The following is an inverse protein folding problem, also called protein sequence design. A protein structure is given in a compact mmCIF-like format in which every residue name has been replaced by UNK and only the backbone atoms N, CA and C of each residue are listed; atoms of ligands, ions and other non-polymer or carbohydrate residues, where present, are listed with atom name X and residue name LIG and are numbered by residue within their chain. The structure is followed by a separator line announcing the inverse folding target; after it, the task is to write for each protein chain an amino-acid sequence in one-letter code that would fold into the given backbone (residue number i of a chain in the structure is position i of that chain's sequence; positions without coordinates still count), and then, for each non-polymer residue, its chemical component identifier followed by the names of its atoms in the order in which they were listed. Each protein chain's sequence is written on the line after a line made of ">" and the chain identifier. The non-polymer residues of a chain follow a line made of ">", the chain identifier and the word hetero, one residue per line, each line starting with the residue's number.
data_IF_541525360456
#
_entry.id   IF_541525360456
#
_cell.length_a   1.000
_cell.length_b   1.000
_cell.length_c   1.000
_cell.angle_alpha   90.00
_cell.angle_beta   90.00
_cell.angle_gamma   90.00
#
_symmetry.space_group_name_H-M   'P 1'
#
loop_
_entity.id
_entity.type
_entity.pdbx_description
1 polymer ?
#
# COMPACT_ATOMS: atom_id res chain seq x y z
N UNK A 1 0.40 -37.86 59.78
CA UNK A 1 -0.08 -37.07 58.51
C UNK A 1 -0.76 -35.68 59.04
N UNK A 2 -0.14 -34.56 57.53
CA UNK A 2 -0.75 -33.36 57.65
C UNK A 2 -2.65 -33.18 57.96
N UNK A 3 -2.75 -32.20 58.83
CA UNK A 3 -4.07 -32.19 59.08
C UNK A 3 -4.92 -31.65 57.99
N UNK A 4 -5.87 -32.17 57.89
CA UNK A 4 -7.10 -31.73 56.31
C UNK A 4 -6.70 -30.08 55.99
N UNK A 5 -7.47 -29.33 56.76
CA UNK A 5 -6.44 -27.99 56.55
C UNK A 5 -5.33 -27.53 56.18
N UNK A 6 -4.58 -28.25 56.28
CA UNK A 6 -3.16 -27.71 55.69
C UNK A 6 -3.02 -28.51 54.02
N UNK A 7 -3.83 -29.94 53.81
CA UNK A 7 -3.46 -30.44 52.38
C UNK A 7 -5.10 -29.63 51.89
N UNK A 8 -6.42 -28.88 52.41
CA UNK A 8 -7.26 -28.02 51.60
C UNK A 8 -6.47 -26.81 51.34
N UNK A 9 -5.22 -26.44 51.88
CA UNK A 9 -4.82 -25.28 51.69
C UNK A 9 -4.10 -24.69 50.58
N UNK A 10 -3.60 -26.04 50.73
CA UNK A 10 -2.33 -26.49 49.17
C UNK A 10 -3.16 -26.64 47.93
N UNK A 11 -4.46 -26.97 47.93
CA UNK A 11 -5.25 -27.17 47.26
C UNK A 11 -5.74 -26.26 46.22
N UNK A 12 -6.57 -25.70 47.86
CA UNK A 12 -7.08 -23.82 47.38
C UNK A 12 -5.84 -22.91 46.39
N UNK A 13 -4.40 -23.21 47.08
CA UNK A 13 -3.44 -22.26 46.43
C UNK A 13 -3.10 -22.69 45.20
N UNK A 14 -3.13 -23.74 44.74
CA UNK A 14 -3.13 -24.40 43.64
C UNK A 14 -4.33 -23.93 42.08
N UNK A 15 -5.75 -24.02 42.77
CA UNK A 15 -6.34 -23.05 42.14
C UNK A 15 -6.44 -22.19 42.18
N UNK A 16 -6.02 -21.01 42.71
CA UNK A 16 -5.80 -19.52 42.96
C UNK A 16 -4.75 -19.47 41.49
N UNK A 17 -3.55 -20.41 42.17
CA UNK A 17 -2.16 -19.80 41.15
C UNK A 17 -2.88 -20.84 39.37
N UNK A 18 -3.51 -20.99 39.59
CA UNK A 18 -4.06 -21.99 38.29
C UNK A 18 -4.89 -21.41 37.02
N UNK A 19 -5.48 -19.78 37.61
CA UNK A 19 -6.49 -18.94 37.30
C UNK A 19 -5.37 -18.77 35.78
N UNK A 20 -6.26 -18.67 34.53
CA UNK A 20 -5.50 -18.13 33.39
C UNK A 20 -6.11 -16.91 33.32
N UNK A 21 -6.25 -16.35 34.25
CA UNK A 21 -6.49 -14.34 33.95
C UNK A 21 -5.80 -14.06 32.86
N UNK A 22 -4.36 -13.72 33.33
CA UNK A 22 -3.41 -13.12 32.87
C UNK A 22 -3.29 -13.29 31.06
N UNK A 23 -3.56 -14.71 31.02
CA UNK A 23 -3.94 -15.63 29.99
C UNK A 23 -4.71 -15.49 29.28
N UNK A 24 -5.91 -14.98 29.69
CA UNK A 24 -7.10 -14.13 28.65
C UNK A 24 -6.89 -12.78 28.48
N UNK A 25 -6.17 -11.93 29.00
CA UNK A 25 -6.15 -10.40 28.84
C UNK A 25 -4.91 -10.63 27.44
N UNK A 26 -3.66 -11.26 27.54
CA UNK A 26 -2.58 -11.20 26.79
C UNK A 26 -2.89 -10.90 25.74
N UNK A 27 -3.98 -11.70 24.77
CA UNK A 27 -4.07 -11.11 23.28
C UNK A 27 -5.43 -9.90 23.18
N UNK A 28 -6.35 -9.63 23.88
CA UNK A 28 -7.31 -8.63 23.63
C UNK A 28 -6.78 -6.86 24.14
N UNK A 29 -5.83 -6.98 25.11
CA UNK A 29 -6.08 -6.10 25.54
C UNK A 29 -4.40 -5.61 24.47
N UNK A 30 -3.36 -6.13 23.85
CA UNK A 30 -2.71 -5.56 22.79
C UNK A 30 -3.22 -5.44 21.75
N UNK A 31 -4.37 -6.11 20.90
CA UNK A 31 -5.09 -6.26 19.58
C UNK A 31 -5.69 -4.56 20.22
N UNK A 32 -6.33 -4.19 21.16
CA UNK A 32 -6.91 -3.18 21.50
C UNK A 32 -6.15 -2.08 21.32
N UNK A 33 -5.26 -2.36 22.00
CA UNK A 33 -3.77 -0.75 22.44
C UNK A 33 -3.74 -0.53 20.77
N UNK A 34 -3.20 -1.53 19.79
CA UNK A 34 -2.36 -1.78 18.85
C UNK A 34 -3.45 -1.41 17.74
N UNK A 35 -4.98 -1.91 18.04
CA UNK A 35 -5.73 -1.04 17.00
C UNK A 35 -6.21 0.40 17.32
N UNK A 36 -5.37 0.79 18.53
CA UNK A 36 -6.17 1.89 18.76
C UNK A 36 -5.19 2.72 18.29
N UNK A 37 -4.01 2.54 18.41
CA UNK A 37 -2.73 3.14 18.41
C UNK A 37 -2.78 3.62 16.72
N UNK A 38 -3.12 2.04 15.50
CA UNK A 38 -3.24 2.28 14.39
C UNK A 38 -4.25 3.42 13.68
N UNK A 39 -5.30 3.55 14.36
CA UNK A 39 -6.42 4.29 14.28
C UNK A 39 -6.54 5.63 14.51
N UNK A 40 -5.45 5.92 16.20
CA UNK A 40 -4.84 7.79 15.62
C UNK A 40 -3.78 8.31 14.81
N UNK A 41 -2.96 6.70 14.21
CA UNK A 41 -2.44 7.06 13.04
C UNK A 41 -3.01 7.13 11.73
N UNK A 42 -4.04 7.13 11.12
CA UNK A 42 -5.16 7.19 10.27
C UNK A 42 -5.11 5.19 9.65
N UNK A 43 -4.50 4.62 10.60
CA UNK A 43 -4.54 2.95 9.68
C UNK A 43 -5.91 2.02 10.39
N UNK A 44 -6.66 1.57 10.07
CA UNK A 44 -7.30 1.25 10.79
C UNK A 44 -7.72 -0.44 9.85
N UNK A 45 -7.58 -0.98 11.32
CA UNK A 45 -7.70 -2.37 10.98
C UNK A 45 -9.48 -3.15 11.27
N UNK A 46 -10.35 -3.65 10.55
CA UNK A 46 -11.36 -3.94 10.34
C UNK A 46 -12.16 -5.50 11.73
N UNK A 47 -10.68 -5.89 11.73
CA UNK A 47 -10.46 -7.37 12.93
C UNK A 47 -9.18 -7.59 13.56
N UNK A 48 -9.54 -8.03 14.27
CA UNK A 48 -8.09 -8.67 15.21
C UNK A 48 -6.99 -9.97 14.03
N UNK A 49 -8.21 -10.37 13.29
CA UNK A 49 -7.54 -11.12 12.44
C UNK A 49 -6.70 -10.33 10.92
N UNK A 50 -7.64 -9.21 10.59
CA UNK A 50 -6.52 -8.40 9.82
C UNK A 50 -5.44 -7.90 10.22
N UNK A 51 -5.19 -7.38 11.36
CA UNK A 51 -4.40 -7.28 12.00
C UNK A 51 -3.34 -7.91 12.51
N UNK A 52 -3.96 -9.35 12.84
CA UNK A 52 -2.43 -10.21 12.75
C UNK A 52 -1.80 -10.93 11.57
N UNK A 53 -2.76 -11.12 10.31
CA UNK A 53 -2.22 -11.67 9.04
C UNK A 53 -1.58 -10.46 8.45
N UNK A 54 -1.79 -9.06 8.27
CA UNK A 54 -1.16 -8.03 8.56
C UNK A 54 0.45 -7.90 8.45
N UNK A 55 1.02 -8.35 9.99
CA UNK A 55 2.42 -8.79 10.86
C UNK A 55 3.06 -9.78 9.67
N UNK A 56 2.24 -11.02 8.98
CA UNK A 56 3.00 -12.40 8.14
C UNK A 56 3.17 -11.93 7.11
N UNK A 57 2.88 -10.89 6.40
CA UNK A 57 2.74 -10.47 5.00
C UNK A 57 4.48 -10.36 4.80
N UNK A 58 4.71 -11.65 3.42
CA UNK A 58 6.23 -11.51 2.88
C UNK A 58 6.23 -11.12 1.26
N UNK A 59 4.89 -10.64 0.71
CA UNK A 59 4.74 -10.12 -0.52
C UNK A 59 3.42 -9.41 -0.51
N UNK A 60 4.33 -7.79 -1.17
CA UNK A 60 3.39 -6.82 -1.30
C UNK A 60 2.91 -6.61 -2.75
N UNK A 61 1.62 -6.79 -3.14
CA UNK A 61 1.18 -6.30 -4.17
C UNK A 61 0.42 -5.00 -4.39
N UNK A 62 1.25 -3.84 -4.89
CA UNK A 62 0.77 -2.73 -5.34
C UNK A 62 0.02 -2.40 -6.94
N UNK A 63 -0.90 -2.19 -6.69
CA UNK A 63 -1.69 -1.25 -8.06
C UNK A 63 -0.74 -0.58 -8.24
N UNK A 64 -0.88 0.07 -9.52
CA UNK A 64 -0.14 1.35 -10.26
C UNK A 64 -0.47 2.43 -9.82
N UNK A 65 -2.10 2.65 -10.34
CA UNK A 65 -3.01 4.08 -10.37
C UNK A 65 -3.53 3.95 -9.25
N UNK A 66 -3.01 5.55 -8.43
CA UNK A 66 -4.00 5.96 -7.16
C UNK A 66 -3.10 5.19 -6.07
N UNK A 67 -2.43 4.23 -6.14
CA UNK A 67 -1.53 3.35 -4.83
C UNK A 67 0.16 3.66 -4.86
N UNK A 68 0.98 3.99 -6.15
CA UNK A 68 2.36 3.99 -6.43
C UNK A 68 2.04 5.63 -7.37
N UNK A 69 1.31 5.80 -7.86
CA UNK A 69 0.93 6.80 -8.64
C UNK A 69 0.29 7.65 -7.98
N UNK A 70 0.26 8.78 -8.33
CA UNK A 70 -1.70 9.96 -7.85
C UNK A 70 -2.67 9.60 -8.04
N UNK A 71 -2.84 8.86 -9.26
CA UNK A 71 -3.80 8.59 -9.99
C UNK A 71 -4.53 9.31 -10.67
N UNK A 72 -3.51 10.56 -10.59
CA UNK A 72 -4.06 12.24 -11.38
C UNK A 72 -3.13 12.26 -12.73
N UNK A 73 -3.35 11.85 -13.73
CA UNK A 73 -2.45 12.37 -14.76
C UNK A 73 -2.24 13.87 -14.76
N UNK A 74 -0.91 14.05 -15.13
CA UNK A 74 -0.32 15.73 -15.20
C UNK A 74 0.53 16.06 -16.11
N UNK A 75 0.33 17.24 -17.04
CA UNK A 75 1.27 17.59 -17.64
C UNK A 75 2.63 17.68 -17.53
N UNK A 76 3.78 17.03 -18.06
CA UNK A 76 4.68 16.76 -17.54
C UNK A 76 6.32 17.35 -18.46
N UNK A 77 5.74 17.69 -19.55
CA UNK A 77 6.63 18.23 -20.99
C UNK A 77 6.07 18.69 -21.92
N UNK A 78 6.31 19.87 -22.20
CA UNK A 78 5.73 20.64 -23.66
C UNK A 78 6.94 20.78 -24.58
N UNK A 79 6.53 20.27 -25.42
CA UNK A 79 7.26 20.32 -26.85
C UNK A 79 6.56 20.93 -27.81
N UNK A 80 7.08 22.47 -27.90
CA UNK A 80 6.70 23.09 -28.97
C UNK A 80 7.49 23.03 -30.33
N UNK A 81 6.46 23.14 -31.60
CA UNK A 81 6.96 22.57 -32.83
C UNK A 81 8.23 24.22 -33.47
N UNK A 82 8.75 24.05 -33.98
CA UNK A 82 10.12 25.20 -34.86
C UNK A 82 8.75 26.74 -34.91
N UNK A 83 9.18 27.38 -34.30
CA UNK A 83 8.40 28.88 -34.55
C UNK A 83 7.20 28.75 -33.74
N UNK A 84 6.92 27.99 -32.98
CA UNK A 84 5.58 28.14 -32.31
C UNK A 84 5.89 28.07 -30.25
N UNK A 85 5.37 29.11 -29.43
CA UNK A 85 5.64 29.26 -28.22
C UNK A 85 4.88 28.56 -27.16
N UNK A 86 5.83 28.19 -26.23
CA UNK A 86 4.89 27.23 -24.95
C UNK A 86 3.47 27.75 -24.87
N UNK A 87 3.32 28.96 -24.95
CA UNK A 87 2.18 29.72 -24.27
C UNK A 87 1.03 29.35 -25.56
N UNK A 88 1.54 29.39 -26.86
CA UNK A 88 0.14 29.38 -28.21
C UNK A 88 0.30 28.08 -27.88
N UNK A 89 1.17 26.40 -27.68
CA UNK A 89 0.76 25.28 -27.56
C UNK A 89 -0.40 25.48 -26.73
N UNK A 90 -0.16 25.83 -25.47
CA UNK A 90 -1.10 25.17 -24.58
C UNK A 90 -2.37 26.02 -24.85
N UNK A 91 -2.56 27.26 -25.39
CA UNK A 91 -3.45 27.84 -25.74
C UNK A 91 -4.74 27.23 -26.68
N UNK A 92 -3.73 26.95 -27.74
CA UNK A 92 -4.71 25.83 -28.59
C UNK A 92 -4.98 24.42 -28.05
N UNK A 93 -4.17 23.72 -27.33
CA UNK A 93 -4.62 22.61 -26.49
C UNK A 93 -5.54 23.01 -25.46
N UNK A 94 -5.85 23.87 -25.20
CA UNK A 94 -6.74 24.28 -23.91
C UNK A 94 -8.13 24.64 -24.77
N UNK A 95 -8.05 25.17 -25.51
CA UNK A 95 -9.03 25.24 -26.64
C UNK A 95 -9.54 23.95 -27.03
N UNK A 96 -9.28 22.98 -27.53
CA UNK A 96 -9.92 21.52 -27.76
C UNK A 96 -10.03 20.67 -26.89
N UNK A 97 -9.29 20.85 -25.59
CA UNK A 97 -9.01 19.62 -24.45
C UNK A 97 -10.30 20.56 -23.76
N UNK A 98 -10.88 21.67 -23.41
CA UNK A 98 -11.82 22.03 -22.66
C UNK A 98 -13.63 21.40 -22.70
N UNK A 99 -13.55 21.45 -24.21
CA UNK A 99 -14.70 20.02 -24.12
C UNK A 99 -14.85 19.01 -24.39
N UNK A 100 -13.43 17.98 -23.99
CA UNK A 100 -12.97 17.10 -23.76
C UNK A 100 -13.38 16.55 -22.67
N UNK A 101 -14.36 15.23 -22.73
CA UNK A 101 -14.38 14.47 -20.99
C UNK A 101 -13.52 13.42 -20.81
N UNK A 102 -12.01 13.43 -21.72
CA UNK A 102 -11.26 12.82 -21.72
C UNK A 102 -10.42 12.77 -20.45
N UNK A 103 -10.03 11.65 -19.47
CA UNK A 103 -9.52 11.64 -17.90
C UNK A 103 -8.03 12.84 -18.43
N UNK A 104 -7.36 12.65 -19.29
CA UNK A 104 -5.80 13.19 -20.22
C UNK A 104 -6.14 14.83 -20.02
N UNK A 105 -7.34 15.06 -20.76
CA UNK A 105 -7.89 16.58 -20.66
C UNK A 105 -7.57 17.76 -19.93
N UNK A 106 -8.54 17.00 -18.48
CA UNK A 106 -8.07 17.32 -17.32
C UNK A 106 -6.23 18.07 -16.94
N UNK A 107 -5.39 16.96 -17.50
CA UNK A 107 -4.13 17.68 -16.97
C UNK A 107 -3.86 19.03 -17.79
N UNK A 108 -4.24 19.09 -18.79
CA UNK A 108 -3.92 19.78 -20.02
C UNK A 108 -4.39 21.03 -19.49
N UNK A 109 -5.73 21.00 -19.02
CA UNK A 109 -6.99 22.04 -18.57
C UNK A 109 -6.07 22.86 -16.90
N UNK A 110 -5.63 21.72 -16.35
CA UNK A 110 -5.18 21.97 -14.88
C UNK A 110 -3.57 22.80 -15.56
N UNK A 111 -3.03 22.47 -16.46
CA UNK A 111 -1.45 23.19 -16.65
C UNK A 111 -1.73 24.40 -17.65
N UNK A 112 -2.81 24.72 -17.90
CA UNK A 112 -3.12 25.85 -18.90
C UNK A 112 -4.06 27.23 -17.84
N UNK A 113 -4.23 26.61 -16.42
CA UNK A 113 -4.77 27.38 -15.27
C UNK A 113 -4.07 29.17 -15.43
N UNK A 114 -5.48 29.28 -16.23
CA UNK A 114 -5.06 31.20 -15.84
C UNK A 114 -4.45 31.54 -17.60
N UNK A 115 -4.82 30.62 -18.17
CA UNK A 115 -4.85 31.17 -19.59
C UNK A 115 -6.32 31.08 -20.41
N UNK A 116 -6.54 32.34 -21.09
CA UNK A 116 -8.24 32.16 -21.75
C UNK A 116 -8.28 31.43 -23.06
N UNK A 117 -8.82 30.43 -22.54
CA UNK A 117 -9.83 29.28 -24.08
C UNK A 117 -9.60 30.51 -25.15
N UNK A 118 -9.80 30.43 -26.70
CA UNK A 118 -10.81 31.21 -27.79
C UNK A 118 -11.71 29.89 -27.63
N UNK A 119 -12.61 30.25 -28.30
CA UNK A 119 -13.75 29.78 -28.64
C UNK A 119 -14.18 28.86 -29.64
N UNK A 120 -13.97 27.47 -29.47
CA UNK A 120 -14.18 26.83 -30.71
C UNK A 120 -15.52 26.30 -31.27
N UNK A 121 -16.04 26.09 -32.46
CA UNK A 121 -17.02 25.74 -33.07
C UNK A 121 -16.36 24.25 -33.84
N UNK A 122 -17.51 23.42 -33.80
CA UNK A 122 -17.83 22.00 -34.63
C UNK A 122 -16.55 21.21 -33.61
N UNK A 123 -17.08 21.39 -32.28
CA UNK A 123 -16.03 19.94 -31.97
C UNK A 123 -16.43 18.67 -31.85
N UNK A 124 -15.23 18.09 -32.51
CA UNK A 124 -15.91 16.26 -32.32
C UNK A 124 -14.72 15.62 -31.80
N UNK A 125 -14.84 14.40 -30.61
CA UNK A 125 -14.36 13.98 -30.39
C UNK A 125 -14.33 12.34 -30.95
N UNK A 126 -12.69 11.81 -31.72
CA UNK A 126 -13.03 10.98 -32.28
C UNK A 126 -12.06 9.53 -31.72
N UNK A 127 -13.32 8.89 -31.22
CA UNK A 127 -12.59 7.52 -30.05
C UNK A 127 -11.36 6.72 -31.12
N UNK A 128 -10.53 6.27 -30.12
CA UNK A 128 -9.38 5.89 -30.19
C UNK A 128 -8.52 6.73 -31.34
N UNK A 129 -8.74 8.24 -31.90
CA UNK A 129 -7.80 9.04 -32.75
C UNK A 129 -7.28 10.29 -32.06
N UNK A 130 -8.59 11.24 -32.04
CA UNK A 130 -8.17 12.23 -30.63
C UNK A 130 -9.52 13.45 -31.03
N UNK A 131 -9.33 14.25 -31.21
CA UNK A 131 -10.09 15.78 -30.96
C UNK A 131 -9.56 16.56 -31.97
N UNK A 132 -10.79 16.94 -32.89
CA UNK A 132 -11.00 18.51 -34.25
C UNK A 132 -12.22 19.58 -33.58
N UNK A 133 -11.59 20.59 -34.07
CA UNK A 133 -13.02 21.66 -33.50
C UNK A 133 -12.28 22.78 -34.65
N UNK A 134 -13.28 23.73 -34.93
CA UNK A 134 -12.65 24.83 -36.06
C UNK A 134 -12.62 26.10 -35.20
N UNK A 135 -11.17 26.92 -35.22
CA UNK A 135 -11.20 28.02 -34.15
C UNK A 135 -10.60 29.51 -35.82
N UNK A 136 -11.54 30.24 -35.39
CA UNK A 136 -11.50 31.00 -36.31
C UNK A 136 -11.60 30.66 -38.18
N UNK A 137 -11.94 29.59 -38.29
CA UNK A 137 -12.35 29.43 -39.66
C UNK A 137 -11.12 28.19 -39.89
N UNK A 138 -10.31 27.83 -38.91
CA UNK A 138 -8.86 27.04 -38.97
C UNK A 138 -9.43 25.72 -38.52
N UNK A 139 -8.70 24.63 -38.72
CA UNK A 139 -8.84 23.22 -38.41
C UNK A 139 -8.41 23.20 -37.16
N UNK A 140 -8.66 22.76 -36.07
CA UNK A 140 -7.72 22.47 -35.21
C UNK A 140 -8.07 20.74 -34.90
N UNK A 141 -6.83 20.38 -34.52
CA UNK A 141 -6.57 18.93 -34.23
C UNK A 141 -5.59 18.62 -33.15
N UNK A 142 -6.29 17.56 -31.97
CA UNK A 142 -5.18 16.94 -31.60
C UNK A 142 -5.66 15.31 -30.87
N UNK A 143 -4.19 14.40 -30.54
CA UNK A 143 -4.39 13.41 -30.84
C UNK A 143 -3.23 12.83 -30.81
N UNK A 144 -3.48 11.46 -30.76
CA UNK A 144 -2.22 10.02 -31.12
C UNK A 144 -1.07 10.51 -31.74
N UNK A 145 0.23 10.08 -32.01
CA UNK A 145 1.08 9.66 -33.08
C UNK A 145 0.62 9.36 -34.47
N UNK A 146 0.09 8.48 -34.26
CA UNK A 146 -0.84 7.48 -35.82
C UNK A 146 -1.67 8.53 -36.41
N UNK A 147 -2.24 9.30 -35.24
CA UNK A 147 -2.90 10.37 -35.94
C UNK A 147 -2.69 11.73 -36.69
N UNK A 148 -1.86 11.53 -36.19
CA UNK A 148 -0.74 13.10 -36.32
C UNK A 148 -0.13 12.49 -37.86
N UNK A 149 0.10 11.68 -38.41
CA UNK A 149 1.15 11.42 -38.64
C UNK A 149 0.18 11.14 -40.73
N UNK A 150 -0.61 11.07 -40.72
CA UNK A 150 -1.72 11.33 -41.63
C UNK A 150 -1.92 12.83 -41.82
N UNK A 151 -1.93 13.90 -41.08
CA UNK A 151 -1.99 14.88 -41.24
C UNK A 151 -0.99 15.87 -41.04
N UNK A 152 0.04 15.91 -40.55
CA UNK A 152 1.15 16.64 -40.47
C UNK A 152 2.45 15.93 -40.30
N UNK A 153 3.79 16.56 -40.91
CA UNK A 153 5.01 16.12 -40.91
C UNK A 153 5.06 16.75 -39.53
N UNK A 154 5.97 15.40 -38.56
CA UNK A 154 6.73 16.17 -37.34
C UNK A 154 8.13 15.84 -37.54
N UNK A 155 8.73 16.81 -36.87
CA UNK A 155 10.36 16.63 -37.19
C UNK A 155 11.17 15.27 -36.90
N UNK A 156 12.16 15.07 -37.22
CA UNK A 156 12.94 13.92 -36.68
C UNK A 156 13.36 14.05 -35.53
N UNK A 157 13.83 15.36 -34.67
CA UNK A 157 14.35 15.74 -33.53
C UNK A 157 13.25 15.48 -32.65
N UNK A 158 11.60 15.77 -32.78
CA UNK A 158 10.42 15.61 -31.95
C UNK A 158 10.24 14.22 -32.05
N UNK A 159 9.80 13.66 -33.35
CA UNK A 159 9.64 12.27 -32.99
C UNK A 159 10.65 11.55 -32.01
N UNK A 160 12.22 11.94 -32.35
CA UNK A 160 12.91 11.14 -31.20
C UNK A 160 12.73 11.24 -30.29
N UNK A 161 12.35 12.76 -29.56
CA UNK A 161 11.88 13.19 -28.06
C UNK A 161 10.93 12.45 -27.45
N UNK A 162 9.78 12.48 -28.23
CA UNK A 162 8.42 11.53 -28.09
C UNK A 162 8.73 10.62 -28.20
N UNK A 163 9.35 9.22 -29.06
CA UNK A 163 9.82 8.29 -28.31
C UNK A 163 10.50 8.03 -27.61
N UNK A 164 11.79 8.75 -26.96
CA UNK A 164 11.80 8.78 -25.24
C UNK A 164 10.96 9.17 -24.20
N UNK A 165 10.00 10.34 -24.54
CA UNK A 165 9.19 10.13 -23.09
C UNK A 165 8.12 9.08 -23.92
N UNK A 166 7.58 8.30 -24.46
CA UNK A 166 6.93 7.20 -24.69
C UNK A 166 7.74 6.04 -23.71
N UNK A 167 9.23 5.60 -24.07
CA UNK A 167 9.67 5.12 -23.31
C UNK A 167 10.00 5.47 -21.73
N UNK A 168 9.82 6.34 -21.33
CA UNK A 168 9.72 7.09 -19.97
C UNK A 168 8.44 6.71 -19.30
N UNK A 169 7.22 6.51 -20.06
CA UNK A 169 5.82 5.55 -19.95
C UNK A 169 5.45 6.98 -19.66
N UNK A 170 5.36 8.05 -20.51
CA UNK A 170 4.50 9.18 -20.61
C UNK A 170 3.65 9.13 -21.64
N UNK A 171 2.31 9.67 -21.61
CA UNK A 171 1.77 9.80 -23.07
C UNK A 171 1.60 11.07 -24.11
N UNK A 172 2.12 11.00 -25.14
CA UNK A 172 2.47 11.92 -26.01
C UNK A 172 1.12 12.60 -26.57
N UNK A 173 0.83 13.35 -26.69
CA UNK A 173 -0.43 13.82 -27.49
C UNK A 173 -0.01 15.34 -28.25
N UNK A 174 -0.22 15.31 -29.32
CA UNK A 174 0.15 15.96 -30.38
C UNK A 174 -1.24 16.72 -30.94
N UNK A 175 -0.48 18.06 -31.05
CA UNK A 175 -1.32 18.97 -30.95
C UNK A 175 -0.77 19.68 -32.47
N UNK A 176 -1.81 20.15 -33.08
CA UNK A 176 -1.87 21.18 -34.99
C UNK A 176 -3.17 21.83 -35.15
N UNK A 177 -3.21 22.54 -36.34
CA UNK A 177 -3.74 23.12 -36.74
C UNK A 177 -3.70 23.07 -38.38
N UNK A 178 -4.58 22.73 -39.19
CA UNK A 178 -4.75 22.53 -40.60
C UNK A 178 -3.81 21.81 -40.48
N UNK A 179 -2.56 21.72 -41.59
CA UNK A 179 -1.38 20.65 -41.89
C UNK A 179 0.07 20.60 -41.60
N UNK A 180 -0.03 22.25 -40.39
CA UNK A 180 1.06 22.51 -39.64
C UNK A 180 0.95 21.84 -37.91
N UNK A 181 1.73 21.05 -37.76
CA UNK A 181 2.17 20.58 -35.98
C UNK A 181 2.55 21.79 -35.33
N UNK A 182 1.91 22.06 -34.24
CA UNK A 182 2.02 23.06 -33.21
C UNK A 182 2.81 22.62 -32.39
N UNK A 183 3.33 21.17 -31.38
CA UNK A 183 3.51 20.46 -30.55
C UNK A 183 3.23 19.24 -30.19
N UNK A 184 4.11 19.01 -28.93
CA UNK A 184 3.58 18.04 -28.23
C UNK A 184 3.40 18.29 -26.67
N UNK A 185 2.41 17.68 -25.89
CA UNK A 185 2.34 17.58 -24.61
C UNK A 185 2.35 16.68 -24.35
N UNK A 186 3.19 15.87 -23.32
CA UNK A 186 3.12 14.53 -22.63
C UNK A 186 2.73 14.85 -21.21
N UNK A 187 1.63 13.77 -21.26
CA UNK A 187 0.92 13.68 -20.20
C UNK A 187 1.03 12.18 -18.90
N UNK A 188 1.14 12.32 -18.04
CA UNK A 188 1.89 10.98 -17.27
C UNK A 188 1.25 10.89 -15.74
N UNK A 189 0.55 9.86 -15.62
CA UNK A 189 0.16 9.05 -13.59
C UNK A 189 1.58 9.40 -13.15
N UNK A 190 1.74 10.30 -12.36
CA UNK A 190 3.19 10.97 -11.46
C UNK A 190 3.16 9.44 -10.64
N UNK A 191 4.50 8.98 -10.32
CA UNK A 191 4.63 8.53 -9.14
C UNK A 191 4.74 9.57 -8.05
N UNK A 192 4.19 9.04 -6.79
CA UNK A 192 3.85 9.75 -5.68
C UNK A 192 5.86 10.08 -4.72
N UNK A 193 5.79 11.24 -4.21
CA UNK A 193 6.89 11.17 -3.52
C UNK A 193 7.62 9.82 -2.99
N UNK A 194 6.33 9.66 -1.89
CA UNK A 194 6.79 8.63 -0.94
C UNK A 194 6.84 7.52 -1.02
N UNK A 195 6.28 7.29 -2.84
CA UNK A 195 6.65 5.60 -3.08
C UNK A 195 7.96 4.91 -3.53
N UNK A 196 8.93 5.45 -3.43
CA UNK A 196 10.30 4.83 -3.83
C UNK A 196 10.65 4.56 -2.38
N UNK A 197 10.18 5.47 -1.10
CA UNK A 197 11.26 5.65 -0.15
C UNK A 197 9.69 3.95 0.31
N UNK A 198 8.45 4.06 0.77
CA UNK A 198 7.70 3.07 1.16
C UNK A 198 8.13 1.83 0.68
N UNK A 199 8.65 1.40 -0.84
CA UNK A 199 8.78 0.57 -1.22
C UNK A 199 10.73 0.13 -0.93
N UNK A 200 11.49 1.16 -0.31
CA UNK A 200 12.87 0.60 -0.13
C UNK A 200 12.32 0.36 1.45
N UNK A 201 11.89 0.68 2.08
CA UNK A 201 10.97 0.49 3.69
C UNK A 201 10.77 -1.48 3.71
N UNK A 202 9.55 -1.10 2.78
CA UNK A 202 8.83 -2.81 2.36
C UNK A 202 9.97 -3.89 2.80
N UNK A 203 11.24 -3.71 1.53
CA UNK A 203 12.46 -4.76 1.15
C UNK A 203 13.07 -4.97 2.36
N UNK A 204 13.55 -3.25 3.06
CA UNK A 204 14.23 -3.44 4.43
C UNK A 204 13.36 -4.11 5.18
N UNK A 205 12.44 -4.64 5.74
CA UNK A 205 11.76 -5.28 6.64
C UNK A 205 11.56 -6.70 5.54
N UNK A 206 12.24 -7.41 4.64
CA UNK A 206 12.16 -8.66 4.28
C UNK A 206 11.29 -8.66 3.11
N UNK A 207 10.67 -7.93 2.85
CA UNK A 207 8.94 -8.14 2.48
C UNK A 207 9.22 -7.92 0.46
N UNK A 208 8.86 -8.95 -0.05
CA UNK A 208 8.71 -8.90 -1.63
C UNK A 208 7.65 -7.88 -2.55
N UNK A 209 8.62 -6.86 -3.21
CA UNK A 209 7.15 -5.96 -3.59
C UNK A 209 6.85 -6.31 -4.71
N UNK A 210 6.30 -5.96 -5.58
CA UNK A 210 5.45 -6.65 -6.66
C UNK A 210 4.36 -5.58 -7.00
N UNK A 211 4.75 -4.82 -8.58
CA UNK A 211 3.29 -3.85 -9.03
C UNK A 211 2.92 -4.74 -9.90
N UNK A 212 1.51 -4.53 -9.74
CA UNK A 212 0.24 -5.35 -10.68
C UNK A 212 -0.10 -3.48 -11.41
N UNK A 213 -0.30 -3.58 -12.75
CA UNK A 213 -0.49 -2.69 -13.73
C UNK A 213 -1.25 -3.26 -15.24
N UNK A 214 -2.41 -2.99 -15.61
CA UNK A 214 -2.72 -2.57 -16.92
C UNK A 214 -2.10 -2.16 -18.00
N UNK A 215 -0.89 -1.50 -17.77
CA UNK A 215 -0.45 -0.77 -18.82
C UNK A 215 0.72 -1.77 -19.71
N UNK A 216 1.03 -1.22 -20.73
CA UNK A 216 2.26 -2.13 -21.60
C UNK A 216 3.20 -2.44 -20.75
N UNK A 217 4.08 -3.67 -21.16
CA UNK A 217 5.54 -4.14 -20.40
C UNK A 217 6.16 -2.98 -20.38
N UNK A 218 6.54 -2.02 -21.38
CA UNK A 218 7.34 -0.67 -21.43
C UNK A 218 7.15 -0.01 -20.45
N UNK A 219 5.95 0.66 -20.61
CA UNK A 219 6.07 1.80 -19.29
C UNK A 219 5.71 1.07 -18.24
N UNK A 220 5.28 -0.02 -17.77
CA UNK A 220 5.06 -0.38 -16.66
C UNK A 220 6.67 -1.15 -15.55
N UNK A 221 7.71 -1.15 -16.99
CA UNK A 221 8.95 -1.48 -16.56
C UNK A 221 9.68 -0.37 -15.85
N UNK A 222 9.24 1.08 -16.72
CA UNK A 222 10.20 1.82 -16.25
C UNK A 222 9.44 3.17 -14.99
N UNK A 223 8.11 2.49 -14.89
CA UNK A 223 7.49 2.94 -13.49
C UNK A 223 8.49 2.01 -12.51
N UNK A 224 7.81 0.60 -12.57
CA UNK A 224 8.64 -0.14 -11.68
C UNK A 224 10.10 -0.08 -11.32
N UNK A 225 10.50 0.47 -11.96
CA UNK A 225 11.92 0.90 -11.77
C UNK A 225 11.99 1.97 -10.95
N UNK A 226 11.79 2.89 -11.36
CA UNK A 226 11.50 4.25 -10.58
C UNK A 226 11.07 4.25 -9.36
N UNK A 227 9.87 3.45 -8.98
CA UNK A 227 9.11 2.89 -7.29
C UNK A 227 10.53 1.89 -7.45
N UNK A 228 11.48 1.15 -7.62
CA UNK A 228 12.60 0.45 -7.17
C UNK A 228 11.85 -1.20 -6.62
N UNK A 229 10.57 -1.35 -7.14
CA UNK A 229 10.15 -2.57 -6.98
C UNK A 229 10.82 -3.77 -7.23
N UNK A 230 10.49 -5.19 -7.01
CA UNK A 230 11.24 -6.30 -7.39
C UNK A 230 10.79 -6.83 -8.26
N UNK A 231 9.91 -6.62 -8.65
CA UNK A 231 8.95 -7.14 -9.67
C UNK A 231 7.85 -6.68 -10.26
N UNK A 232 7.21 -6.53 -12.24
CA UNK A 232 6.65 -5.66 -12.36
C UNK A 232 5.60 -7.16 -13.00
N UNK A 233 3.96 -6.75 -13.13
CA UNK A 233 3.23 -7.79 -14.06
C UNK A 233 2.15 -6.97 -14.23
N UNK A 234 2.44 -7.02 -16.14
CA UNK A 234 2.25 -5.60 -16.69
C UNK A 234 0.88 -6.57 -17.63
N UNK A 235 0.27 -5.98 -18.20
CA UNK A 235 -0.85 -6.24 -19.27
C UNK A 235 -1.84 -6.86 -18.40
N UNK A 236 -2.37 -6.64 -16.91
CA UNK A 236 -2.67 -7.16 -16.42
C UNK A 236 -4.64 -6.63 -16.02
N UNK A 237 -5.39 -7.17 -16.98
CA UNK A 237 -6.96 -6.49 -16.75
C UNK A 237 -7.26 -6.59 -15.40
N UNK A 238 -8.61 -5.80 -15.11
CA UNK A 238 -8.57 -5.67 -13.79
C UNK A 238 -9.10 -6.87 -13.32
N UNK A 239 -10.14 -7.96 -14.20
CA UNK A 239 -10.53 -9.43 -14.16
C UNK A 239 -9.05 -10.40 -13.93
N UNK A 240 -7.93 -10.07 -14.54
CA UNK A 240 -6.93 -11.00 -14.11
C UNK A 240 -6.43 -10.70 -13.22
N UNK A 241 -6.15 -8.92 -11.98
CA UNK A 241 -5.16 -9.43 -11.21
C UNK A 241 -5.78 -9.60 -9.87
N UNK A 242 -6.98 -10.97 -9.80
CA UNK A 242 -7.14 -11.67 -8.33
C UNK A 242 -6.27 -12.87 -9.35
N UNK A 243 -6.59 -13.46 -10.37
CA UNK A 243 -5.55 -14.74 -10.70
C UNK A 243 -3.77 -14.24 -10.49
N UNK A 244 -3.75 -12.94 -10.91
CA UNK A 244 -2.18 -12.65 -9.97
C UNK A 244 -1.96 -13.19 -9.03
N UNK A 245 -2.95 -12.31 -8.06
CA UNK A 245 -2.68 -12.32 -6.59
C UNK A 245 -2.80 -14.31 -5.90
N UNK A 246 -4.02 -14.45 -6.48
CA UNK A 246 -3.31 -16.45 -6.68
C UNK A 246 -1.87 -17.02 -6.91
N UNK A 247 -1.75 -16.71 -7.73
CA UNK A 247 -0.41 -17.26 -8.01
C UNK A 247 0.88 -16.82 -7.15
N UNK A 248 0.72 -15.41 -7.01
CA UNK A 248 1.50 -15.05 -5.76
C UNK A 248 1.79 -15.92 -4.13
N UNK A 249 0.38 -15.68 -4.30
CA UNK A 249 -0.13 -16.90 -2.60
C UNK A 249 0.56 -18.24 -2.81
N UNK A 250 0.80 -18.71 -4.06
CA UNK A 250 1.85 -19.84 -3.85
C UNK A 250 2.92 -20.04 -3.33
N UNK A 251 3.62 -18.12 -3.42
CA UNK A 251 4.63 -18.12 -3.02
C UNK A 251 5.49 -17.59 -1.44
N UNK A 252 4.24 -17.33 -1.05
CA UNK A 252 4.41 -17.11 0.68
C UNK A 252 2.42 -15.85 0.83
N UNK A 253 2.39 -15.75 2.10
CA UNK A 253 1.72 -14.74 2.68
C UNK A 253 1.60 -13.41 1.80
N UNK A 254 0.37 -12.77 1.05
CA UNK A 254 0.01 -11.62 0.03
C UNK A 254 -0.84 -10.66 0.89
N UNK A 255 -0.34 -9.62 0.55
CA UNK A 255 -1.07 -8.14 1.33
C UNK A 255 -0.90 -7.49 -0.50
N UNK A 256 -2.25 -7.28 -1.10
CA UNK A 256 -2.55 -6.85 -2.02
C UNK A 256 -3.11 -4.95 -1.50
N UNK A 257 -2.41 -4.25 -2.41
CA UNK A 257 -2.76 -2.49 -1.77
C UNK A 257 -3.54 -1.84 -3.37
N UNK A 258 -4.72 -1.39 -3.00
CA UNK A 258 -5.21 -0.84 -4.26
C UNK A 258 -6.21 0.19 -3.44
N UNK A 259 -6.36 1.37 -4.73
CA UNK A 259 -7.63 2.24 -4.37
C UNK A 259 -8.80 2.73 -4.45
N UNK A 260 -9.11 1.55 -5.97
CA UNK A 260 -9.83 1.60 -7.07
C UNK A 260 -11.33 -0.01 -6.47
N UNK A 261 -11.81 0.55 -7.37
CA UNK A 261 -13.01 -0.36 -7.70
C UNK A 261 -12.90 -1.89 -8.16
N UNK A 262 -11.80 -1.71 -9.45
CA UNK A 262 -11.48 -2.52 -10.50
C UNK A 262 -10.15 -3.54 -9.08
N UNK A 263 -10.06 -3.13 -8.32
CA UNK A 263 -8.92 -3.87 -7.13
C UNK A 263 -9.65 -4.78 -6.15
N UNK A 264 -11.03 -4.31 -6.27
CA UNK A 264 -12.09 -5.31 -5.08
C UNK A 264 -11.84 -6.84 -4.92
N UNK A 265 -12.29 -7.63 -6.19
CA UNK A 265 -11.36 -8.87 -6.55
C UNK A 265 -10.32 -9.35 -5.84
N UNK A 266 -9.22 -8.45 -6.25
CA UNK A 266 -7.94 -8.71 -5.64
C UNK A 266 -7.69 -8.55 -4.29
N UNK A 267 -8.42 -7.25 -3.42
CA UNK A 267 -7.99 -7.15 -2.37
C UNK A 267 -9.18 -8.08 -1.21
N UNK A 268 -10.04 -8.50 -1.66
CA UNK A 268 -10.38 -9.68 -1.18
C UNK A 268 -10.15 -11.02 -1.18
N UNK A 269 -9.51 -11.30 -2.49
CA UNK A 269 -8.66 -12.58 -2.65
C UNK A 269 -7.09 -12.47 -2.02
N UNK A 270 -6.34 -11.61 -1.57
CA UNK A 270 -5.46 -11.73 -0.52
C UNK A 270 -5.59 -12.31 0.54
N UNK A 271 -4.23 -12.64 1.30
CA UNK A 271 -4.33 -12.66 2.60
C UNK A 271 -4.43 -11.49 3.73
N UNK A 272 -4.26 -10.32 3.06
CA UNK A 272 -4.24 -8.87 3.91
C UNK A 272 -4.85 -7.95 2.11
N UNK A 273 -5.96 -7.77 2.55
CA UNK A 273 -6.53 -6.34 1.45
C UNK A 273 -6.28 -4.99 2.47
N UNK A 274 -5.89 -3.76 1.29
CA UNK A 274 -5.23 -2.88 1.89
C UNK A 274 -5.73 -1.74 1.11
N UNK A 275 -6.90 -1.08 1.42
CA UNK A 275 -7.25 -0.12 0.81
C UNK A 275 -6.57 1.39 0.99
N UNK A 276 -6.07 2.12 0.19
CA UNK A 276 -4.79 2.96 0.36
C UNK A 276 -6.14 4.43 -0.25
N UNK A 277 -5.87 5.36 0.70
CA UNK A 277 -6.82 6.80 0.50
C UNK A 277 -7.98 6.87 0.72
N UNK A 278 -8.65 7.49 0.97
CA UNK A 278 -10.56 7.92 0.31
C UNK A 278 -11.11 7.18 -0.61
N UNK A 279 -10.56 5.60 -0.89
CA UNK A 279 -10.65 4.89 -2.11
C UNK A 279 -12.15 4.80 -2.26
N UNK A 280 -12.85 5.02 -3.30
CA UNK A 280 -14.23 3.82 -3.62
C UNK A 280 -14.37 3.11 -2.41
N UNK A 281 -15.88 3.43 -2.11
CA UNK A 281 -16.70 2.92 -0.75
C UNK A 281 -16.46 1.17 -1.29
N UNK A 282 -16.43 0.46 -2.22
CA UNK A 282 -16.29 -0.79 -2.71
C UNK A 282 -15.17 -1.37 -2.15
N UNK A 283 -13.94 -0.37 -2.52
CA UNK A 283 -12.37 -1.26 -2.16
C UNK A 283 -12.39 -0.86 -0.33
N UNK A 284 -12.83 -0.01 0.13
CA UNK A 284 -13.29 -0.19 1.53
C UNK A 284 -13.37 -1.22 2.45
N UNK A 285 -14.28 -1.65 1.59
CA UNK A 285 -15.38 -2.39 1.89
C UNK A 285 -14.71 -4.08 1.66
N UNK A 286 -14.12 -4.20 0.77
CA UNK A 286 -13.76 -5.12 0.37
C UNK A 286 -11.80 -5.91 1.06
N UNK A 287 -11.27 -4.39 1.51
CA UNK A 287 -10.10 -4.39 2.14
C UNK A 287 -10.56 -4.87 3.63
N UNK A 288 -9.68 -5.58 4.68
CA UNK A 288 -9.37 -5.89 5.54
C UNK A 288 -8.29 -4.64 6.59
N UNK A 289 -7.74 -3.98 5.56
CA UNK A 289 -6.76 -2.99 6.61
C UNK A 289 -6.96 -1.90 5.69
N UNK A 290 -7.50 -0.24 5.61
CA UNK A 290 -8.16 1.19 5.31
C UNK A 290 -7.07 1.84 6.01
N UNK A 291 -5.75 2.54 4.74
CA UNK A 291 -5.05 3.60 5.29
C UNK A 291 -6.01 4.85 4.96
N UNK A 292 -6.54 5.75 5.78
CA UNK A 292 -7.01 7.16 5.61
C UNK A 292 -6.32 7.87 4.98
N UNK A 293 -4.88 8.00 4.72
CA UNK A 293 -4.04 8.80 4.34
C UNK A 293 -3.73 8.66 2.75
N UNK A 294 -3.62 9.11 1.67
CA UNK A 294 -3.13 8.55 0.29
C UNK A 294 -1.70 8.33 0.36
N UNK A 295 -0.98 8.00 1.68
CA UNK A 295 0.46 7.84 1.48
C UNK A 295 0.75 6.39 1.67
N UNK A 296 1.42 5.96 0.46
CA UNK A 296 2.23 4.92 0.67
C UNK A 296 3.32 3.98 1.79
N UNK A 297 3.57 5.56 1.92
CA UNK A 297 4.55 5.12 3.86
C UNK A 297 3.45 4.05 5.02
N UNK A 298 2.50 4.58 5.03
CA UNK A 298 1.22 4.14 5.58
C UNK A 298 1.33 2.34 5.73
N UNK A 299 1.55 1.62 4.84
CA UNK A 299 1.96 0.33 4.11
C UNK A 299 2.87 -0.29 5.14
N UNK A 300 3.88 0.04 5.16
CA UNK A 300 5.31 0.04 5.57
C UNK A 300 4.79 0.14 7.50
N UNK A 301 4.57 1.07 7.81
CA UNK A 301 3.83 1.60 9.15
C UNK A 301 2.49 0.40 9.53
N UNK A 302 1.86 0.12 8.53
CA UNK A 302 0.89 -0.84 9.30
C UNK A 302 1.48 -2.35 9.88
N UNK A 303 1.99 -2.68 8.56
CA UNK A 303 2.92 -3.87 8.87
C UNK A 303 3.74 -3.89 9.88
N UNK A 304 4.37 -2.92 10.67
CA UNK A 304 5.17 -2.88 11.53
C UNK A 304 4.84 -2.65 12.80
N UNK A 305 3.39 -2.43 13.00
CA UNK A 305 2.64 -2.01 13.78
C UNK A 305 1.90 -3.59 14.07
N UNK A 306 1.52 -4.26 13.31
CA UNK A 306 1.13 -5.37 13.01
C UNK A 306 1.92 -6.38 13.95
N UNK A 307 3.23 -6.23 13.53
CA UNK A 307 4.38 -7.02 14.00
C UNK A 307 5.00 -6.79 15.42
N UNK A 308 4.57 -5.46 15.56
CA UNK A 308 4.84 -4.81 17.17
C UNK A 308 3.75 -5.80 18.13
N UNK A 309 2.67 -5.20 17.79
CA UNK A 309 1.71 -5.87 18.54
C UNK A 309 1.45 -7.76 18.45
N UNK A 310 2.34 -8.08 17.54
CA UNK A 310 1.96 -9.82 17.52
C UNK A 310 3.44 -10.06 18.74
N UNK A 311 4.20 -9.33 18.67
CA UNK A 311 5.58 -9.45 19.40
C UNK A 311 5.49 -9.32 20.79
N UNK A 312 4.10 -7.90 21.00
CA UNK A 312 3.76 -7.81 22.63
C UNK A 312 2.73 -9.03 22.57
N UNK A 313 2.39 -9.58 21.73
CA UNK A 313 1.19 -10.72 22.49
C UNK A 313 1.74 -12.27 22.93
N UNK A 314 3.22 -11.89 22.04
CA UNK A 314 4.04 -12.99 22.61
C UNK A 314 4.60 -13.52 23.71
N UNK A 315 5.33 -11.63 23.97
CA UNK A 315 5.51 -11.24 25.27
C UNK A 315 4.59 -11.99 26.35
N UNK A 316 3.62 -11.43 25.86
CA UNK A 316 2.57 -11.58 27.33
C UNK A 316 2.05 -12.81 27.74
N UNK A 317 2.07 -13.84 26.71
CA UNK A 317 1.77 -15.41 26.60
C UNK A 317 3.17 -15.89 27.59
N UNK A 318 3.60 -15.56 26.98
CA UNK A 318 5.46 -15.96 27.59
C UNK A 318 4.89 -15.47 29.24
N UNK A 319 4.92 -14.63 29.59
CA UNK A 319 5.03 -14.03 31.02
C UNK A 319 4.19 -15.11 31.93
N UNK A 320 2.61 -14.61 31.19
CA UNK A 320 1.46 -15.56 31.37
C UNK A 320 1.75 -16.98 31.65
N UNK A 321 2.47 -17.51 30.93
CA UNK A 321 2.56 -19.43 31.36
C UNK A 321 3.95 -19.30 32.00
N UNK A 322 4.96 -18.91 32.36
CA UNK A 322 6.04 -18.51 33.31
C UNK A 322 5.36 -18.80 34.40
N UNK A 323 4.47 -17.50 34.75
CA UNK A 323 4.24 -17.87 36.17
C UNK A 323 3.55 -18.65 36.72
N UNK A 324 2.84 -19.64 35.52
CA UNK A 324 1.93 -20.65 35.98
C UNK A 324 2.94 -21.81 36.58
N UNK A 325 3.65 -21.88 35.69
CA UNK A 325 4.62 -22.61 35.24
C UNK A 325 5.59 -22.99 36.95
N UNK A 326 6.27 -21.97 37.40
CA UNK A 326 6.95 -22.09 38.67
C UNK A 326 5.61 -21.77 39.76
N UNK A 327 4.61 -21.26 39.58
CA UNK A 327 3.67 -21.08 40.81
C UNK A 327 2.93 -22.50 41.08
N UNK A 328 2.55 -23.32 39.97
CA UNK A 328 1.85 -23.96 40.57
C UNK A 328 2.52 -25.34 40.72
N UNK A 329 3.77 -25.34 40.92
CA UNK A 329 4.58 -26.64 41.84
C UNK A 329 5.22 -26.06 43.25
N UNK A 330 5.34 -25.21 43.29
CA UNK A 330 5.29 -24.14 44.54
C UNK A 330 4.09 -24.35 45.58
N UNK A 331 2.99 -24.03 45.12
CA UNK A 331 1.65 -24.07 45.34
C UNK A 331 1.25 -25.73 46.04
N UNK A 332 1.66 -26.39 45.06
CA UNK A 332 1.68 -27.75 45.46
C UNK A 332 2.59 -28.48 46.41
N UNK A 333 3.25 -27.73 47.03
CA UNK A 333 4.66 -28.04 47.58
C UNK A 333 5.63 -28.94 47.41
N UNK A 334 5.95 -28.75 45.94
CA UNK A 334 7.38 -29.92 45.39
C UNK A 334 8.44 -28.90 46.16
N UNK A 335 8.76 -28.26 46.86
CA UNK A 335 9.88 -27.43 47.74
C UNK A 335 9.30 -27.41 48.62
N UNK A 336 8.63 -27.67 49.51
CA UNK A 336 8.49 -27.95 50.89
C UNK A 336 10.14 -28.59 51.41
N UNK A 337 10.12 -29.51 51.00
CA UNK A 337 11.83 -30.36 51.61
C UNK A 337 12.90 -29.30 51.90
N UNK A 338 12.78 -28.29 50.96
CA UNK A 338 13.59 -26.89 50.28
C UNK A 338 13.41 -25.78 51.93
N UNK A 339 12.26 -26.46 52.16
CA UNK A 339 11.44 -24.73 53.29
C UNK A 339 11.04 -23.49 52.41
N UNK A 340 10.73 -24.09 51.49
CA UNK A 340 9.63 -22.99 50.41
C UNK A 340 8.13 -23.63 50.19
N UNK A 341 7.41 -22.48 51.22
CA UNK A 341 6.15 -23.19 50.86
C UNK A 341 5.33 -21.63 50.64
N UNK A 342 4.00 -21.92 49.60
CA UNK A 342 3.44 -20.40 49.19
C UNK A 342 2.37 -20.96 50.15
N UNK A 343 1.98 -19.34 50.74
CA UNK A 343 0.53 -18.92 51.21
C UNK A 343 -0.18 -18.52 50.23
N UNK A 344 -1.72 -18.91 50.67
CA UNK A 344 -2.63 -18.84 49.74
C UNK A 344 -2.98 -16.99 49.05
N UNK A 345 -2.67 -16.17 50.40
CA UNK A 345 -2.49 -15.06 50.02
C UNK A 345 -1.17 -14.22 49.18
N UNK A 346 -0.63 -14.67 49.32
CA UNK A 346 0.85 -14.57 48.27
C UNK A 346 0.49 -14.76 46.88
N UNK A 347 0.23 -16.17 46.77
CA UNK A 347 -0.58 -16.60 45.61
C UNK A 347 -1.10 -15.87 44.45
N UNK A 348 -2.32 -15.28 45.33
CA UNK A 348 -3.85 -14.35 44.62
C UNK A 348 -2.42 -12.96 44.53
N UNK A 349 -1.99 -12.26 45.36
CA UNK A 349 -1.36 -11.23 44.75
C UNK A 349 -0.50 -11.41 43.99
N UNK A 350 0.55 -12.43 43.46
CA UNK A 350 0.93 -12.89 42.83
C UNK A 350 0.35 -12.61 41.23
N UNK A 351 -0.57 -13.30 41.23
CA UNK A 351 -1.79 -13.39 40.18
C UNK A 351 -2.28 -12.11 39.30
N UNK A 352 -2.58 -11.16 40.69
CA UNK A 352 -2.84 -9.83 40.52
C UNK A 352 -1.73 -9.07 39.80
N UNK A 353 -0.28 -8.87 40.43
CA UNK A 353 0.70 -8.50 39.60
C UNK A 353 0.75 -9.00 38.29
N UNK A 354 0.85 -10.54 37.97
CA UNK A 354 0.83 -10.57 36.44
C UNK A 354 0.02 -9.93 35.52
N UNK A 355 -1.66 -10.35 36.19
CA UNK A 355 -2.53 -9.53 35.31
C UNK A 355 -1.79 -7.99 34.96
N UNK A 356 -1.27 -6.83 36.03
CA UNK A 356 -1.03 -6.21 35.76
C UNK A 356 0.36 -5.74 35.13
N UNK A 357 0.84 -6.56 34.87
CA UNK A 357 2.43 -6.74 34.51
C UNK A 357 1.90 -6.95 32.44
N UNK A 358 1.30 -7.73 32.60
CA UNK A 358 0.14 -7.97 31.12
C UNK A 358 -0.13 -6.47 30.49
N UNK A 359 -1.26 -6.04 31.09
CA UNK A 359 -1.82 -4.86 30.98
C UNK A 359 -0.76 -3.60 30.64
N UNK A 360 0.23 -3.56 31.72
CA UNK A 360 1.72 -2.45 31.67
C UNK A 360 2.58 -3.01 29.95
N UNK A 361 2.62 -3.88 29.67
CA UNK A 361 3.72 -4.31 28.84
C UNK A 361 2.53 -4.15 27.65
N UNK A 362 1.06 -4.11 27.45
CA UNK A 362 0.81 -4.02 25.85
C UNK A 362 0.49 -2.31 26.26
N UNK A 363 0.87 -1.49 27.50
CA UNK A 363 0.38 -0.45 27.41
C UNK A 363 1.31 0.20 26.70
N UNK A 364 3.18 -0.65 26.22
CA UNK A 364 4.24 0.06 25.87
C UNK A 364 3.90 0.26 24.67
N UNK A 365 3.07 -0.05 23.75
CA UNK A 365 2.54 0.28 22.13
C UNK A 365 2.47 1.46 22.11
N UNK A 366 1.82 2.29 23.05
CA UNK A 366 1.67 3.38 22.52
C UNK A 366 2.89 4.74 22.50
N UNK A 367 4.15 3.71 23.12
CA UNK A 367 5.19 4.42 22.62
C UNK A 367 6.40 3.85 21.51
N UNK A 368 5.04 3.34 20.89
CA UNK A 368 6.04 2.49 19.86
C UNK A 368 6.07 3.77 18.12
N UNK A 369 6.99 3.92 17.31
CA UNK A 369 7.32 4.97 16.69
C UNK A 369 6.55 4.22 15.24
N UNK A 370 5.32 4.54 14.32
CA UNK A 370 5.26 3.58 13.60
C UNK A 370 6.11 3.71 11.95
N UNK A 371 6.52 4.88 11.94
CA UNK A 371 7.18 5.34 10.77
C UNK A 371 9.25 5.31 11.03
N UNK A 372 9.48 4.61 12.31
CA UNK A 372 10.39 4.65 12.17
C UNK A 372 11.44 3.61 11.79
N UNK A 373 12.12 3.60 10.84
CA UNK A 373 12.47 2.23 10.13
C UNK A 373 13.85 1.65 10.66
N UNK A 374 14.18 2.11 12.18
CA UNK A 374 15.07 1.33 12.63
C UNK A 374 15.17 0.49 13.33
N UNK A 375 13.78 -0.25 13.17
CA UNK A 375 13.60 -1.65 13.62
C UNK A 375 13.73 -2.58 12.93
N UNK A 376 13.82 -2.10 11.04
CA UNK A 376 13.64 -3.25 10.04
C UNK A 376 14.85 -4.12 10.40
N UNK A 377 15.82 -3.74 10.14
CA UNK A 377 16.85 -4.24 9.92
C UNK A 377 17.15 -5.50 10.89
N UNK A 378 16.44 -5.94 11.62
CA UNK A 378 16.64 -6.99 12.65
C UNK A 378 16.14 -8.42 12.29
N UNK A 379 15.33 -8.38 10.73
CA UNK A 379 14.65 -9.46 10.13
C UNK A 379 15.30 -10.05 8.92
N UNK A 380 16.34 -9.83 8.55
CA UNK A 380 17.12 -10.14 7.11
C UNK A 380 17.31 -11.20 7.39
N UNK A 381 16.63 -12.16 6.54
CA UNK A 381 16.90 -13.57 6.73
C UNK A 381 17.55 -13.32 5.22
N UNK A 382 18.57 -14.29 4.88
CA UNK A 382 19.19 -14.11 3.46
C UNK A 382 18.29 -14.51 2.79
N UNK A 383 18.49 -14.10 1.76
CA UNK A 383 17.69 -14.55 -0.05
C UNK A 383 17.97 -15.28 0.04
N UNK A 384 16.78 -16.38 0.07
CA UNK A 384 17.41 -17.94 -0.60
C UNK A 384 17.59 -17.80 -2.02
N UNK A 385 18.83 -18.50 -1.63
CA UNK A 385 19.47 -18.51 -3.79
C UNK A 385 19.00 -18.44 -4.84
N UNK A 386 19.13 -17.93 -6.03
CA UNK A 386 18.48 -17.36 -6.98
C UNK A 386 18.40 -19.25 -7.54
N UNK A 387 17.46 -19.46 -7.42
CA UNK A 387 16.91 -20.40 -8.80
C UNK A 387 16.19 -19.89 -9.65
N UNK A 388 17.29 -19.38 -11.07
CA UNK A 388 16.85 -18.79 -12.58
C UNK A 388 16.60 -20.03 -13.13
N UNK A 389 15.05 -20.27 -13.18
CA UNK A 389 14.31 -21.10 -14.31
C UNK A 389 14.08 -20.49 -15.27
N UNK A 390 14.07 -20.92 -16.50
CA UNK A 390 13.70 -19.93 -17.89
C UNK A 390 12.61 -19.84 -17.76
N UNK A 391 12.84 -18.53 -18.71
CA UNK A 391 11.59 -18.05 -19.70
C UNK A 391 11.04 -19.11 -20.41
N UNK A 392 9.57 -19.63 -20.48
CA UNK A 392 8.89 -20.02 -21.79
C UNK A 392 7.74 -19.12 -21.42
#
# INVERSE_FOLDING_TARGET
>A
GHPVGYALARGISVLVISCPCALGLATPVAIMVGSGLGAKNGILFKTAASLEETGRVQIVALDKTGTITSGQPRVTDILPAEGVTEQELLTYALALEQKSEHPLARAVLDRAAGLTAPEVSDFQALPGNGLTAVLEGKALWGGSAAYTAERAAVSPDLQAKTEELSRQGKTPLFFGAEDRLLGVIAVADVIKEDSPRAVRELRNMGIRVVMLTGDNRRTAQAIGAQAGVDQVIAGVLPEGKEAAIRRLMQRGKVAMVGDGINDAPALTRADTGIAIGAGADVAIDAADVVLMNSSLLDVPAAIRLSRATLRNIHENLFWAFFYNAIGIPLAAGVFIPLGLTLNPMFGAAAMSLSSFCVVSNALRLNLFKLRDPKHDHKHRKKPASENTAPAE
#
